data_IF_247095212384
#
_entry.id   IF_247095212384
#
_cell.length_a   1.000
_cell.length_b   1.000
_cell.length_c   1.000
_cell.angle_alpha   90.00
_cell.angle_beta   90.00
_cell.angle_gamma   90.00
#
_symmetry.space_group_name_H-M   'P 1'
#
loop_
_entity.id
_entity.type
_entity.pdbx_description
1 polymer ?
#
# COMPACT_ATOMS: atom_id res chain seq x y z
N UNK A 1 6.23 5.30 5.41
CA UNK A 1 4.70 4.70 5.81
C UNK A 1 3.85 3.14 4.95
N UNK A 2 3.71 2.69 5.45
CA UNK A 2 2.74 1.49 4.42
C UNK A 2 1.50 1.73 4.59
N UNK A 3 0.65 1.54 3.57
CA UNK A 3 -0.85 0.83 3.54
C UNK A 3 -1.32 0.50 2.98
N UNK A 4 -2.22 -0.23 3.41
CA UNK A 4 -2.86 -1.44 2.49
C UNK A 4 -4.82 -1.68 2.47
N UNK A 5 -5.31 -1.84 1.50
CA UNK A 5 -6.61 -2.46 1.83
C UNK A 5 -6.75 -3.20 2.51
N UNK A 6 -7.85 -3.63 3.42
CA UNK A 6 -8.27 -4.62 4.39
C UNK A 6 -9.05 -5.96 3.76
N UNK A 7 -9.88 -4.99 2.87
CA UNK A 7 -10.43 -6.20 1.80
C UNK A 7 -10.40 -6.12 0.29
N UNK A 8 -9.08 -6.16 0.41
CA UNK A 8 -8.43 -6.50 -0.72
C UNK A 8 -7.01 -7.14 -0.27
N UNK A 9 -6.33 -8.78 -0.01
CA UNK A 9 -5.37 -9.22 -0.07
C UNK A 9 -4.38 -9.09 -1.13
N UNK A 10 -4.37 -8.09 -2.09
CA UNK A 10 -3.04 -8.83 -2.88
C UNK A 10 -1.92 -7.63 -2.89
N UNK A 11 -2.32 -6.14 -2.22
CA UNK A 11 -0.90 -5.36 -3.02
C UNK A 11 -1.23 -3.77 -1.60
N UNK A 12 0.63 -4.01 -0.74
CA UNK A 12 0.74 -2.60 -0.16
C UNK A 12 0.82 -1.71 -1.24
N UNK A 13 0.58 -0.28 -0.83
CA UNK A 13 0.82 0.89 -1.23
C UNK A 13 2.12 1.72 -0.07
N UNK A 14 3.02 1.99 -0.63
CA UNK A 14 4.23 2.53 0.20
C UNK A 14 4.03 3.98 -0.27
N UNK A 15 3.96 4.52 1.01
CA UNK A 15 4.40 5.92 1.28
C UNK A 15 3.21 7.34 -0.07
N UNK A 16 3.24 8.82 0.12
CA UNK A 16 2.68 9.78 -0.39
C UNK A 16 2.66 9.58 -1.66
N UNK A 17 3.59 8.96 -2.70
CA UNK A 17 3.83 8.74 -4.22
C UNK A 17 3.47 8.06 -4.97
N UNK A 18 2.01 7.30 -4.78
CA UNK A 18 1.34 6.05 -4.88
C UNK A 18 -0.24 6.77 -4.88
N UNK A 19 -0.07 7.04 -6.00
CA UNK A 19 -1.43 7.62 -6.24
C UNK A 19 -3.03 6.86 -6.22
N UNK A 20 -2.36 5.09 -6.33
CA UNK A 20 -3.46 4.21 -5.69
C UNK A 20 -3.57 4.10 -4.33
N UNK A 21 -2.99 4.96 -3.49
CA UNK A 21 -2.94 4.90 -2.07
C UNK A 21 -4.41 6.01 -1.65
N UNK A 22 -5.46 5.60 -1.01
CA UNK A 22 -6.67 5.67 -0.90
C UNK A 22 -6.45 6.20 0.72
N UNK A 23 -5.60 5.80 1.57
CA UNK A 23 -5.91 6.42 3.06
C UNK A 23 -6.02 7.62 3.04
N UNK A 24 -6.48 8.12 3.81
CA UNK A 24 -7.76 7.30 5.02
C UNK A 24 -9.44 6.60 4.53
N UNK A 25 -9.05 6.32 3.46
CA UNK A 25 -10.48 5.78 2.92
C UNK A 25 -10.93 4.52 3.71
N UNK A 26 -12.07 4.30 3.62
CA UNK A 26 -12.98 2.99 4.17
C UNK A 26 -12.19 1.55 3.74
N UNK A 27 -11.86 0.84 4.75
CA UNK A 27 -10.95 -0.54 4.22
C UNK A 27 -9.41 -0.28 4.02
N UNK A 28 -8.94 1.13 4.55
CA UNK A 28 -7.73 1.19 4.34
C UNK A 28 -7.24 1.13 5.84
N UNK A 29 -5.57 0.40 5.82
CA UNK A 29 -5.42 0.40 7.29
C UNK A 29 -3.96 1.03 6.72
N UNK A 30 -3.18 1.42 7.64
CA UNK A 30 -1.83 2.06 7.87
C UNK A 30 -0.78 0.94 8.60
N UNK A 31 0.58 0.53 8.54
CA UNK A 31 1.46 0.73 9.08
C UNK A 31 2.95 1.10 9.27
N UNK A 32 3.56 0.91 10.02
CA UNK A 32 5.46 1.24 9.98
C UNK A 32 6.30 0.04 9.15
N UNK A 33 5.55 -1.21 9.30
CA UNK A 33 6.13 -2.51 8.21
C UNK A 33 5.56 -2.82 6.84
N UNK A 34 5.89 -3.35 6.22
CA UNK A 34 5.14 -4.18 5.06
C UNK A 34 4.22 -5.04 5.67
N UNK A 35 3.28 -5.26 5.67
CA UNK A 35 2.63 -6.43 5.50
C UNK A 35 2.82 -7.58 5.15
N UNK A 36 3.15 -8.90 5.92
CA UNK A 36 3.57 -9.71 5.58
C UNK A 36 2.89 -10.22 4.18
N UNK A 37 3.09 -11.27 3.36
CA UNK A 37 1.91 -11.72 2.67
C UNK A 37 1.69 -11.03 1.41
N UNK A 38 2.06 -9.84 1.28
CA UNK A 38 1.55 -9.14 0.56
C UNK A 38 2.45 -8.32 -0.71
N UNK A 39 2.16 -7.76 -1.77
CA UNK A 39 3.36 -7.78 -2.27
C UNK A 39 3.05 -6.28 -2.56
N UNK A 40 3.84 -5.48 -3.46
CA UNK A 40 4.23 -3.99 -3.28
C UNK A 40 3.26 -3.91 -4.12
N UNK A 41 2.65 -3.00 -4.77
CA UNK A 41 1.70 -2.24 -5.67
C UNK A 41 3.22 -1.94 -6.77
N UNK A 42 2.98 -2.09 -8.28
CA UNK A 42 3.64 -2.36 -8.96
C UNK A 42 3.71 -0.97 -9.45
N UNK A 43 2.90 0.00 -9.42
CA UNK A 43 3.16 1.35 -9.62
C UNK A 43 4.38 1.96 -8.63
N UNK A 44 4.00 1.77 -7.45
CA UNK A 44 4.87 1.95 -6.09
C UNK A 44 5.94 1.13 -6.20
N UNK A 45 6.54 0.29 -6.73
CA UNK A 45 7.54 -0.60 -7.08
C UNK A 45 8.12 0.16 -8.45
N UNK A 46 7.76 1.07 -9.33
CA UNK A 46 8.05 1.29 -10.58
C UNK A 46 8.94 2.77 -9.88
N UNK A 47 7.81 3.47 -9.12
CA UNK A 47 8.32 4.94 -8.25
C UNK A 47 9.95 4.99 -7.54
N UNK A 48 10.11 3.72 -6.61
CA UNK A 48 11.17 2.98 -6.10
C UNK A 48 13.07 2.91 -7.19
N UNK A 49 12.78 2.74 -8.38
CA UNK A 49 13.78 2.81 -9.09
C UNK A 49 14.34 4.18 -9.13
#
# INVERSE_FOLDING_TARGET
MYYWKTSDNNRYHWHSNCDKNKYPAEGWEKGSSPPKGREQCNECKAKDK
#
